data_IF_334512373006
#
_entry.id   IF_334512373006
#
_cell.length_a   1.000
_cell.length_b   1.000
_cell.length_c   1.000
_cell.angle_alpha   90.00
_cell.angle_beta   90.00
_cell.angle_gamma   90.00
#
_symmetry.space_group_name_H-M   'P 1'
#
loop_
_entity.id
_entity.type
_entity.pdbx_description
1 polymer ?
#
# COMPACT_ATOMS: atom_id res chain seq x y z
N UNK A 1 16.19 42.15 -31.05
CA UNK A 1 16.64 41.38 -29.80
C UNK A 1 15.98 40.73 -29.07
N UNK A 2 15.21 39.27 -29.14
CA UNK A 2 14.09 38.80 -28.76
C UNK A 2 14.57 38.47 -27.60
N UNK A 3 13.68 38.70 -26.34
CA UNK A 3 13.74 37.98 -25.66
C UNK A 3 11.87 37.13 -25.43
N UNK A 4 12.68 36.09 -25.59
CA UNK A 4 11.73 34.94 -25.49
C UNK A 4 12.11 34.45 -24.08
N UNK A 5 10.81 34.86 -23.38
CA UNK A 5 10.22 34.95 -21.79
C UNK A 5 9.40 32.94 -21.65
N UNK A 6 10.48 32.71 -21.34
CA UNK A 6 10.07 30.91 -21.39
C UNK A 6 8.22 30.78 -19.71
N UNK A 7 7.48 31.05 -20.16
CA UNK A 7 5.92 30.97 -20.20
C UNK A 7 6.34 29.59 -19.14
N UNK A 8 5.68 30.16 -17.67
CA UNK A 8 5.95 28.78 -16.41
C UNK A 8 4.96 27.97 -16.91
N UNK A 9 5.67 26.55 -16.90
CA UNK A 9 5.29 25.22 -17.38
C UNK A 9 4.46 24.88 -16.38
N UNK A 10 4.34 25.76 -15.16
CA UNK A 10 3.25 25.53 -14.18
C UNK A 10 1.77 25.95 -14.66
N UNK A 11 2.15 27.14 -15.10
CA UNK A 11 0.43 27.56 -15.64
C UNK A 11 -0.25 26.75 -16.61
N UNK A 12 -0.07 26.45 -17.46
CA UNK A 12 -1.11 25.26 -18.31
C UNK A 12 -2.07 24.23 -17.52
N UNK A 13 -1.46 23.61 -16.62
CA UNK A 13 -2.93 23.12 -15.64
C UNK A 13 -3.27 23.44 -14.36
N UNK A 14 -2.97 25.27 -14.25
CA UNK A 14 -3.64 26.10 -13.63
C UNK A 14 -5.43 26.10 -13.97
N UNK A 15 -6.33 26.34 -13.04
CA UNK A 15 -7.70 26.68 -13.51
C UNK A 15 -7.79 27.65 -14.91
N UNK A 16 -7.56 28.50 -14.78
CA UNK A 16 -7.45 29.49 -15.91
C UNK A 16 -6.54 29.44 -16.99
N UNK A 17 -5.54 28.16 -17.24
CA UNK A 17 -5.39 27.69 -17.83
C UNK A 17 -6.28 26.94 -18.95
N UNK A 18 -6.81 26.26 -18.27
CA UNK A 18 -7.66 25.12 -18.67
C UNK A 18 -8.88 25.83 -19.49
N UNK A 19 -9.18 27.30 -19.30
CA UNK A 19 -10.26 27.94 -19.64
C UNK A 19 -9.84 28.86 -21.03
N UNK A 20 -8.69 28.48 -21.17
CA UNK A 20 -8.38 28.62 -22.46
C UNK A 20 -8.17 27.56 -23.59
N UNK A 21 -8.46 26.27 -23.06
CA UNK A 21 -8.55 25.40 -23.99
C UNK A 21 -9.65 25.19 -24.61
N UNK A 22 -9.35 24.70 -25.92
CA UNK A 22 -11.11 23.81 -26.41
C UNK A 22 -12.03 23.05 -25.58
N UNK A 23 -13.11 23.45 -25.76
CA UNK A 23 -13.92 22.15 -24.67
C UNK A 23 -13.87 20.91 -24.64
N UNK A 24 -13.39 20.70 -26.04
CA UNK A 24 -12.68 19.11 -25.95
C UNK A 24 -11.59 18.78 -24.95
N UNK A 25 -10.95 19.34 -24.73
CA UNK A 25 -9.69 19.57 -24.06
C UNK A 25 -10.12 19.36 -22.37
N UNK A 26 -10.65 20.46 -22.48
CA UNK A 26 -11.43 20.71 -20.77
C UNK A 26 -11.75 19.03 -20.39
N UNK A 27 -13.26 18.57 -21.47
CA UNK A 27 -13.42 17.45 -21.18
C UNK A 27 -13.06 16.25 -21.22
N UNK A 28 -11.63 16.17 -21.88
CA UNK A 28 -10.44 14.82 -22.04
C UNK A 28 -9.31 15.25 -20.17
N UNK A 29 -9.73 16.42 -20.03
CA UNK A 29 -8.50 16.32 -18.74
C UNK A 29 -9.83 16.10 -17.46
N UNK A 30 -10.58 16.54 -17.58
CA UNK A 30 -11.65 16.20 -16.58
C UNK A 30 -11.79 14.69 -16.23
N UNK A 31 -11.79 13.80 -17.43
CA UNK A 31 -12.10 12.35 -17.48
C UNK A 31 -10.44 11.92 -16.84
N UNK A 32 -9.67 12.11 -17.12
CA UNK A 32 -8.02 11.58 -17.01
C UNK A 32 -7.83 12.24 -15.57
N UNK A 33 -8.36 13.20 -14.66
CA UNK A 33 -8.40 13.83 -13.21
C UNK A 33 -9.18 12.41 -12.97
N UNK A 34 -10.27 12.21 -12.82
CA UNK A 34 -11.27 11.23 -12.64
C UNK A 34 -10.44 9.92 -12.28
N UNK A 35 -9.84 8.92 -13.87
CA UNK A 35 -9.34 8.15 -13.58
C UNK A 35 -8.13 8.31 -12.47
N UNK A 36 -7.54 9.08 -12.11
CA UNK A 36 -5.85 9.41 -11.46
C UNK A 36 -6.85 9.09 -9.85
N UNK A 37 -7.67 9.86 -9.95
CA UNK A 37 -8.21 10.00 -8.81
C UNK A 37 -8.92 8.82 -8.00
N UNK A 38 -9.49 7.42 -8.87
CA UNK A 38 -10.01 6.47 -8.85
C UNK A 38 -8.73 5.52 -8.60
N UNK A 39 -8.02 5.98 -9.73
CA UNK A 39 -6.81 4.88 -8.86
C UNK A 39 -6.12 5.14 -7.77
N UNK A 40 -5.70 6.35 -7.07
CA UNK A 40 -5.44 6.71 -6.06
C UNK A 40 -6.02 6.22 -4.98
N UNK A 41 -7.03 6.18 -5.17
CA UNK A 41 -8.72 5.85 -4.01
C UNK A 41 -8.44 4.40 -3.76
N UNK A 42 -8.09 3.78 -5.07
CA UNK A 42 -7.81 2.23 -4.75
C UNK A 42 -6.28 1.42 -4.70
N UNK A 43 -5.37 2.36 -4.78
CA UNK A 43 -3.81 2.24 -4.48
C UNK A 43 -4.17 2.64 -3.01
N UNK A 44 -4.55 3.69 -2.15
CA UNK A 44 -4.59 3.77 -0.82
C UNK A 44 -5.32 2.94 -0.20
N UNK A 45 -6.53 2.46 -0.61
CA UNK A 45 -7.18 1.17 0.31
C UNK A 45 -6.75 -0.15 -0.16
N UNK A 46 -5.62 -0.29 -0.50
CA UNK A 46 -4.64 -1.77 -0.75
C UNK A 46 -3.42 -1.16 0.17
N UNK A 47 -3.13 -0.33 0.25
CA UNK A 47 -2.20 0.17 1.12
C UNK A 47 -2.51 0.01 2.61
N UNK A 48 -3.75 0.61 2.70
CA UNK A 48 -4.28 0.60 4.34
C UNK A 48 -5.05 -0.84 4.76
N UNK A 49 -5.54 -1.88 3.39
CA UNK A 49 -5.46 -3.44 3.70
C UNK A 49 -4.07 -4.11 4.22
N UNK A 50 -3.02 -3.72 3.27
CA UNK A 50 -1.76 -4.41 3.57
C UNK A 50 -1.21 -3.73 4.83
N UNK A 51 -1.68 -2.86 4.81
CA UNK A 51 -0.58 -2.28 6.86
C UNK A 51 -1.36 -3.13 7.76
N UNK A 52 -3.33 -3.13 7.81
CA UNK A 52 -3.93 -4.09 8.47
C UNK A 52 -3.48 -5.50 8.58
N UNK A 53 -3.42 -6.12 7.52
CA UNK A 53 -3.03 -7.96 7.82
C UNK A 53 -1.76 -7.65 8.11
N UNK A 54 -0.50 -6.91 8.13
CA UNK A 54 0.72 -7.09 8.71
C UNK A 54 0.28 -6.63 9.94
N UNK A 55 -0.12 -5.45 10.71
CA UNK A 55 -0.10 -5.47 12.18
C UNK A 55 -0.38 -6.84 12.82
N UNK A 56 -2.14 -7.28 12.24
CA UNK A 56 -2.84 -8.73 12.65
C UNK A 56 -1.43 -9.70 12.83
N UNK A 57 -0.98 -9.72 11.84
CA UNK A 57 0.17 -11.23 11.30
C UNK A 57 1.39 -10.65 12.61
N UNK A 58 1.21 -9.63 12.83
CA UNK A 58 2.66 -9.32 13.91
C UNK A 58 2.06 -9.52 14.96
N UNK A 59 0.75 -9.28 15.55
CA UNK A 59 0.11 -9.32 16.70
C UNK A 59 0.02 -10.97 16.88
N UNK A 60 -0.29 -11.48 15.84
CA UNK A 60 -0.54 -13.16 15.93
C UNK A 60 1.00 -14.08 16.03
N UNK A 61 1.85 -13.92 15.23
CA UNK A 61 3.21 -14.02 15.77
C UNK A 61 3.44 -14.04 16.75
N UNK A 62 3.44 -12.39 17.38
CA UNK A 62 4.11 -12.21 18.79
C UNK A 62 3.63 -13.21 19.72
N UNK A 63 2.19 -13.32 19.22
CA UNK A 63 0.85 -14.01 20.72
C UNK A 63 1.47 -15.87 20.72
N UNK A 64 1.62 -16.67 18.93
CA UNK A 64 2.16 -17.84 19.40
C UNK A 64 3.36 -17.80 19.75
N UNK A 65 4.54 -17.14 19.48
CA UNK A 65 5.90 -16.98 20.29
C UNK A 65 6.02 -17.26 21.38
N UNK A 66 4.96 -16.12 22.11
CA UNK A 66 5.08 -16.39 23.66
C UNK A 66 4.58 -17.50 23.80
N UNK A 67 3.17 -18.33 23.44
CA UNK A 67 3.00 -19.53 23.42
C UNK A 67 3.75 -20.62 23.64
N UNK A 68 4.86 -20.77 22.35
CA UNK A 68 5.58 -21.36 21.77
C UNK A 68 6.82 -21.38 23.17
N UNK A 69 7.19 -20.57 23.57
CA UNK A 69 7.93 -20.37 24.83
C UNK A 69 8.01 -20.92 25.89
N UNK A 70 6.57 -21.03 26.24
CA UNK A 70 5.55 -21.25 27.13
C UNK A 70 5.76 -22.99 27.01
N UNK A 71 5.02 -23.43 25.82
CA UNK A 71 5.11 -24.72 25.52
C UNK A 71 6.37 -25.58 25.72
N UNK A 72 7.15 -25.07 25.45
CA UNK A 72 8.77 -25.46 25.43
C UNK A 72 9.25 -25.71 26.83
N UNK A 73 8.62 -24.63 27.79
CA UNK A 73 9.24 -24.82 29.57
C UNK A 73 8.36 -26.14 29.66
N UNK A 74 7.32 -26.18 29.71
CA UNK A 74 6.46 -27.35 30.42
C UNK A 74 7.11 -28.24 29.51
N UNK A 75 6.78 -28.51 28.03
CA UNK A 75 7.07 -29.87 27.38
C UNK A 75 8.14 -29.79 26.65
N UNK A 76 9.20 -29.87 26.62
CA UNK A 76 10.70 -29.66 26.09
C UNK A 76 10.82 -30.41 24.63
N UNK A 77 10.17 -31.91 24.95
CA UNK A 77 9.97 -33.15 23.62
C UNK A 77 9.53 -32.72 22.46
N UNK A 78 8.20 -31.42 22.69
CA UNK A 78 7.62 -30.95 21.60
C UNK A 78 7.96 -29.71 21.19
N UNK A 79 9.82 -29.40 21.46
CA UNK A 79 10.21 -28.14 20.82
C UNK A 79 10.17 -27.64 19.27
N UNK A 80 10.58 -28.88 18.68
CA UNK A 80 10.79 -28.94 17.41
C UNK A 80 9.93 -28.68 16.67
N UNK A 81 8.24 -29.19 17.40
CA UNK A 81 7.41 -29.34 16.85
C UNK A 81 6.28 -27.85 16.72
N UNK A 82 6.86 -27.20 17.57
CA UNK A 82 6.09 -26.15 18.22
C UNK A 82 6.76 -24.56 17.68
N UNK A 83 8.11 -24.88 17.10
CA UNK A 83 8.95 -24.29 16.70
C UNK A 83 8.00 -24.27 15.14
N UNK A 84 8.52 -25.64 14.29
CA UNK A 84 7.61 -25.06 13.17
C UNK A 84 6.40 -24.61 12.76
N UNK A 85 5.58 -25.06 14.22
CA UNK A 85 3.95 -24.09 13.71
C UNK A 85 4.47 -23.08 13.68
N UNK A 86 4.94 -22.15 14.15
CA UNK A 86 5.36 -20.86 14.61
C UNK A 86 6.14 -20.11 13.07
N UNK A 87 7.06 -21.07 12.55
CA UNK A 87 7.50 -20.59 11.60
C UNK A 87 7.20 -21.13 10.16
N UNK A 88 6.25 -21.90 10.63
CA UNK A 88 5.13 -22.23 9.35
C UNK A 88 4.22 -21.12 9.04
N UNK A 89 3.10 -20.92 10.07
CA UNK A 89 2.43 -19.59 10.55
C UNK A 89 3.04 -18.20 10.11
N UNK A 90 4.30 -17.84 9.96
CA UNK A 90 4.79 -16.26 10.45
C UNK A 90 5.04 -16.32 8.19
N UNK A 91 5.58 -17.38 7.64
CA UNK A 91 5.56 -17.39 6.83
C UNK A 91 4.47 -17.38 5.97
N UNK A 92 3.81 -18.14 5.99
CA UNK A 92 2.16 -17.88 5.27
C UNK A 92 1.83 -16.58 5.76
N UNK A 93 2.21 -15.83 6.84
CA UNK A 93 1.52 -14.38 6.80
C UNK A 93 2.45 -13.08 6.14
N UNK A 94 3.58 -13.48 5.96
CA UNK A 94 4.66 -13.00 5.34
C UNK A 94 4.20 -13.64 3.92
N UNK A 95 3.96 -14.27 3.28
CA UNK A 95 3.96 -14.50 1.95
C UNK A 95 2.14 -14.01 1.51
N UNK A 96 1.12 -14.06 2.37
CA UNK A 96 -0.14 -13.45 2.18
C UNK A 96 0.05 -11.75 2.21
N UNK A 97 0.58 -11.04 2.81
CA UNK A 97 1.12 -9.73 2.85
C UNK A 97 1.88 -9.23 1.41
N UNK A 98 2.71 -10.00 1.30
CA UNK A 98 3.71 -10.02 -0.43
C UNK A 98 2.52 -10.08 -1.56
N UNK A 99 1.44 -11.24 -1.12
CA UNK A 99 0.15 -11.17 -2.71
C UNK A 99 0.04 -9.79 -3.22
N UNK A 100 -0.65 -9.39 -1.82
CA UNK A 100 -1.67 -8.12 -2.00
C UNK A 100 -1.55 -7.37 -3.09
#
# INVERSE_FOLDING_TARGET
>A
MNSTELAPLGGAFSSNGLAQMSGSMQRQAGREIERVQAQALVADTREQGRALLTNTALQNVGALSALEQHLIQVAPIGEARYKHIVDAYAMGAAQAIQRW
#
